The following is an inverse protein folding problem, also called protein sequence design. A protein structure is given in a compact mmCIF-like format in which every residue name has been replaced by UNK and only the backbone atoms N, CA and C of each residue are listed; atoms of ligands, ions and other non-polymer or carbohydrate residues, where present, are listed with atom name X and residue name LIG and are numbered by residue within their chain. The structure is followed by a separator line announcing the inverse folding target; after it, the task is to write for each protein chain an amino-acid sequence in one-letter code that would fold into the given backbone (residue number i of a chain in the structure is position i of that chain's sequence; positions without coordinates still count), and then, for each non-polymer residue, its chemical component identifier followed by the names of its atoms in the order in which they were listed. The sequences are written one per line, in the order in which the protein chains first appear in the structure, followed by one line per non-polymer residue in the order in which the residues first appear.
data_IF_989467946423
#
_entry.id   IF_989467946423
#
_cell.length_a   1.000
_cell.length_b   1.000
_cell.length_c   1.000
_cell.angle_alpha   90.00
_cell.angle_beta   90.00
_cell.angle_gamma   90.00
#
_symmetry.space_group_name_H-M   'P 1'
#
loop_
_entity.id
_entity.type
_entity.pdbx_description
1 polymer ?
#
# COMPACT_ATOMS: atom_id res chain seq x y z
N UNK A 1 -14.72 -5.75 4.86
CA UNK A 1 -14.20 -7.14 4.75
C UNK A 1 -12.54 -6.83 4.56
N UNK A 2 -11.38 -7.36 4.42
CA UNK A 2 -10.21 -7.20 4.30
C UNK A 2 -10.10 -7.51 2.94
N UNK A 3 -8.85 -6.06 2.13
CA UNK A 3 -8.63 -6.03 0.92
C UNK A 3 -6.99 -5.68 1.19
N UNK A 4 -6.32 -6.72 0.04
CA UNK A 4 -5.03 -6.38 -0.26
C UNK A 4 -4.87 -5.53 -1.23
N UNK A 5 -4.22 -4.46 -1.15
CA UNK A 5 -3.42 -3.89 -2.02
C UNK A 5 -1.81 -4.20 -2.49
N UNK A 6 -1.57 -4.37 -3.52
CA UNK A 6 -0.32 -4.48 -3.50
C UNK A 6 0.22 -3.36 -4.85
N UNK A 7 1.64 -2.80 -4.56
CA UNK A 7 1.79 -1.80 -5.27
C UNK A 7 3.29 -2.61 -5.53
N UNK A 8 3.74 -2.11 -6.75
CA UNK A 8 4.93 -2.33 -7.27
C UNK A 8 5.76 -0.93 -7.81
N UNK A 9 6.66 -0.62 -7.29
CA UNK A 9 7.31 0.38 -7.48
C UNK A 9 7.87 0.80 -9.07
N UNK A 10 7.75 2.01 -9.66
CA UNK A 10 8.76 1.88 -11.33
C UNK A 10 10.26 2.08 -11.11
N UNK A 11 10.97 1.32 -11.85
CA UNK A 11 12.29 1.14 -11.77
C UNK A 11 12.88 2.64 -11.47
N UNK A 12 14.08 2.68 -11.09
CA UNK A 12 14.51 4.19 -10.61
C UNK A 12 13.91 5.04 -10.05
N UNK A 13 12.63 4.75 -9.44
CA UNK A 13 12.05 5.76 -8.45
C UNK A 13 11.80 5.67 -6.65
N UNK A 14 13.48 5.09 -6.77
CA UNK A 14 13.47 5.18 -5.08
C UNK A 14 13.35 6.58 -4.58
N UNK A 15 13.98 7.25 -5.21
CA UNK A 15 14.09 8.78 -4.73
C UNK A 15 12.37 9.66 -4.56
N UNK A 16 11.24 9.26 -5.75
CA UNK A 16 9.73 9.62 -5.67
C UNK A 16 9.48 8.89 -4.26
N UNK A 17 10.01 7.22 -3.93
CA UNK A 17 9.23 7.32 -2.90
C UNK A 17 10.15 7.66 -1.27
N UNK A 18 11.16 8.18 -1.73
CA UNK A 18 11.80 8.83 -0.17
C UNK A 18 11.04 9.84 -0.12
N UNK A 19 10.46 10.95 -0.74
CA UNK A 19 10.47 12.27 -0.65
C UNK A 19 9.00 12.39 -0.64
N UNK A 20 8.11 11.51 -1.02
CA UNK A 20 7.16 11.48 -0.52
C UNK A 20 6.14 10.54 0.82
N UNK A 21 7.02 9.44 1.51
CA UNK A 21 6.90 8.61 1.99
C UNK A 21 6.23 9.35 3.53
N UNK A 22 6.80 10.36 3.68
CA UNK A 22 6.36 10.91 5.14
C UNK A 22 4.25 11.29 4.54
N UNK A 23 4.55 11.98 3.85
CA UNK A 23 2.57 11.94 3.53
C UNK A 23 2.09 10.74 3.44
N UNK A 24 2.68 9.78 2.85
CA UNK A 24 1.83 8.40 2.17
C UNK A 24 1.86 7.82 4.27
N UNK A 25 3.03 7.34 4.62
CA UNK A 25 2.66 7.44 6.08
C UNK A 25 1.96 7.98 7.22
N UNK A 26 1.70 9.30 6.72
CA UNK A 26 0.94 9.72 7.46
C UNK A 26 -0.78 9.38 7.00
N UNK A 27 -0.97 9.48 5.58
CA UNK A 27 -2.10 8.85 5.46
C UNK A 27 -2.22 7.57 5.70
N UNK A 28 -1.49 6.31 5.67
CA UNK A 28 -2.03 5.49 6.35
C UNK A 28 -2.28 5.21 7.89
N UNK A 29 -1.53 6.11 8.46
CA UNK A 29 -2.07 6.13 9.75
C UNK A 29 -3.51 7.02 10.14
N UNK A 30 -3.98 7.47 9.25
CA UNK A 30 -5.50 8.31 9.05
C UNK A 30 -6.42 7.19 9.02
N UNK A 31 -6.12 6.05 8.92
CA UNK A 31 -7.32 5.14 8.53
C UNK A 31 -7.22 4.32 9.85
N UNK A 32 -6.59 4.36 10.39
CA UNK A 32 -6.16 3.78 12.19
C UNK A 32 -6.82 2.30 12.21
N UNK A 33 -8.44 1.99 12.66
CA UNK A 33 -7.99 0.82 13.25
C UNK A 33 -8.43 0.21 11.81
N UNK A 34 -8.94 0.57 10.68
CA UNK A 34 -8.97 0.14 9.67
C UNK A 34 -7.65 -0.25 8.38
N UNK A 35 -7.08 0.16 9.02
CA UNK A 35 -5.72 -0.29 8.99
C UNK A 35 -5.03 -1.94 9.57
N UNK A 36 -5.21 -2.91 8.92
CA UNK A 36 -4.99 -4.42 9.16
C UNK A 36 -3.14 -4.61 9.37
N UNK A 37 -2.22 -4.05 8.40
CA UNK A 37 -1.07 -3.96 8.23
C UNK A 37 -0.40 -3.23 6.87
N UNK A 38 0.62 -2.88 6.73
CA UNK A 38 1.24 -1.93 5.69
C UNK A 38 2.60 -2.63 5.98
N UNK A 39 3.72 -2.65 4.58
CA UNK A 39 4.42 -2.68 4.66
C UNK A 39 5.34 -2.51 3.40
N UNK A 40 6.10 -1.94 3.11
CA UNK A 40 7.43 -1.84 1.92
C UNK A 40 7.91 -3.18 1.20
N UNK A 41 7.71 -3.93 -0.24
CA UNK A 41 8.74 -5.15 -0.09
C UNK A 41 9.48 -4.32 -0.70
N UNK A 42 10.53 -5.19 -0.33
CA UNK A 42 11.65 -5.13 -0.41
C UNK A 42 12.78 -5.77 -1.49
N UNK A 43 13.49 -5.51 -1.87
CA UNK A 43 14.79 -6.10 -3.06
C UNK A 43 15.81 -7.17 -1.93
N UNK A 44 15.66 -8.75 -2.82
CA UNK A 44 16.67 -9.40 -2.10
C UNK A 44 18.02 -9.28 -2.18
N UNK A 45 18.46 -8.54 -2.78
CA UNK A 45 20.26 -8.09 -2.90
C UNK A 45 20.36 -7.22 -1.67
N UNK A 46 19.69 -6.16 -1.64
CA UNK A 46 19.96 -4.69 -0.98
C UNK A 46 18.76 -4.26 -0.16
N UNK A 47 17.90 -5.14 0.26
CA UNK A 47 16.48 -4.51 1.01
C UNK A 47 16.09 -3.10 0.56
N UNK A 48 16.42 -2.78 -0.51
CA UNK A 48 15.61 -1.42 -0.99
C UNK A 48 14.69 -1.39 -1.10
N UNK A 49 13.45 -0.44 -0.78
CA UNK A 49 12.21 -0.81 -0.78
C UNK A 49 11.73 -0.89 -2.70
N UNK A 50 10.74 -1.80 -3.27
CA UNK A 50 10.56 -1.70 -4.58
C UNK A 50 9.09 -2.30 -4.73
N UNK A 51 8.37 -1.45 -4.07
CA UNK A 51 6.86 -1.88 -3.50
C UNK A 51 6.51 -1.94 -2.56
N UNK A 52 4.83 -1.79 -2.33
CA UNK A 52 4.10 -1.83 -1.14
C UNK A 52 2.88 -3.07 -0.85
N UNK A 53 2.63 -3.28 0.20
CA UNK A 53 1.69 -4.27 0.47
C UNK A 53 0.63 -3.34 1.86
N UNK A 54 -0.82 -3.21 1.51
CA UNK A 54 -1.40 -3.08 2.22
C UNK A 54 -2.47 -4.21 2.63
N UNK A 55 -2.89 -4.06 3.93
CA UNK A 55 -3.95 -4.57 4.17
C UNK A 55 -4.92 -3.91 5.10
N UNK A 56 -6.40 -3.82 4.30
CA UNK A 56 -7.62 -2.72 5.12
C UNK A 56 -8.44 -3.26 5.42
N UNK A 57 -9.50 -2.99 5.93
CA UNK A 57 -10.48 -3.33 6.28
C UNK A 57 -11.69 -2.11 5.84
N UNK A 58 -12.53 -2.55 4.67
CA UNK A 58 -12.82 -1.66 3.79
C UNK A 58 -14.84 -2.01 3.41
N UNK A 59 -15.59 -1.35 3.22
CA UNK A 59 -17.04 -1.91 3.17
C UNK A 59 -17.21 -2.30 1.84
N UNK A 60 -16.09 -2.04 0.67
CA UNK A 60 -16.19 -2.40 -0.57
C UNK A 60 -14.80 -2.38 -1.96
N UNK A 61 -14.83 -2.53 -2.97
CA UNK A 61 -13.55 -2.77 -3.76
C UNK A 61 -13.60 -1.53 -4.05
N UNK A 62 -14.84 -0.46 -4.23
CA UNK A 62 -14.46 0.49 -4.86
C UNK A 62 -13.67 1.93 -3.46
N UNK A 63 -13.99 1.59 -2.18
CA UNK A 63 -13.64 2.19 -1.52
C UNK A 63 -12.04 2.02 -1.45
N UNK A 64 -11.74 0.62 -2.00
CA UNK A 64 -10.12 0.16 -1.71
C UNK A 64 -9.67 1.06 -3.49
N UNK A 65 -10.43 1.29 -4.07
CA UNK A 65 -9.85 1.96 -5.32
C UNK A 65 -9.37 3.11 -4.50
N UNK A 66 -11.10 3.98 -3.79
CA UNK A 66 -10.60 5.68 -3.74
C UNK A 66 -9.19 5.61 -2.77
N UNK A 67 -9.09 4.87 -1.99
CA UNK A 67 -7.64 4.55 -1.21
C UNK A 67 -6.50 4.30 -1.77
N UNK A 68 -6.29 3.50 -2.92
CA UNK A 68 -5.03 3.77 -3.73
C UNK A 68 -5.20 4.77 -4.90
N UNK A 69 -6.01 5.78 -5.22
CA UNK A 69 -6.37 6.60 -5.91
C UNK A 69 -5.48 7.89 -5.50
N UNK A 70 -6.12 7.89 -3.61
CA UNK A 70 -5.60 8.92 -2.92
C UNK A 70 -4.22 8.77 -1.85
N UNK A 71 -3.75 7.73 -2.24
CA UNK A 71 -2.55 7.29 -1.51
C UNK A 71 -1.34 8.58 -2.58
N UNK A 72 -0.70 9.42 -1.42
CA UNK A 72 0.38 10.05 -2.11
C UNK A 72 1.41 9.61 -3.00
N UNK A 73 1.86 8.60 -2.81
CA UNK A 73 2.46 7.33 -3.91
C UNK A 73 1.91 7.67 -4.94
N UNK A 74 0.78 7.06 -5.33
CA UNK A 74 -0.22 6.87 -6.05
C UNK A 74 0.00 8.42 -7.08
N UNK A 75 -0.62 9.52 -6.21
CA UNK A 75 -0.56 10.56 -7.23
C UNK A 75 0.96 11.37 -7.71
N UNK A 76 1.88 10.72 -6.61
CA UNK A 76 3.20 11.04 -7.20
C UNK A 76 3.65 10.31 -8.20
N UNK A 77 3.10 9.49 -8.59
CA UNK A 77 3.36 8.68 -10.15
C UNK A 77 3.94 7.39 -9.52
N UNK A 78 4.31 6.78 -8.15
CA UNK A 78 5.49 6.24 -8.14
C UNK A 78 5.36 4.94 -8.60
N UNK A 79 4.13 4.40 -8.57
CA UNK A 79 3.43 3.40 -9.18
C UNK A 79 3.93 2.17 -10.06
N UNK A 80 4.18 1.11 -10.92
CA UNK A 80 4.47 0.98 -12.25
C UNK A 80 2.67 0.08 -12.40
N UNK A 81 2.26 -0.42 -10.87
CA UNK A 81 1.00 -1.69 -11.19
C UNK A 81 0.61 -1.56 -9.75
N UNK A 82 -0.66 -1.64 -9.68
CA UNK A 82 -1.08 -1.39 -8.46
C UNK A 82 -2.61 -2.96 -8.87
N UNK A 83 -3.06 -3.59 -7.65
CA UNK A 83 -3.33 -4.35 -7.88
C UNK A 83 -4.44 -4.60 -6.68
N UNK A 84 -5.91 -5.17 -6.38
CA UNK A 84 -6.84 -5.05 -5.45
C UNK A 84 -7.32 -6.29 -5.68
N UNK A 85 -7.49 -7.16 -4.08
CA UNK A 85 -7.92 -8.50 -4.27
C UNK A 85 -8.51 -8.11 -2.56
N UNK A 86 -9.80 -8.63 -2.62
CA UNK A 86 -10.80 -8.90 -1.38
C UNK A 86 -9.87 -10.14 -1.10
N UNK A 87 -9.70 -10.57 0.44
CA UNK A 87 -8.77 -11.41 0.85
C UNK A 87 -9.74 -11.84 2.55
N UNK A 88 -9.30 -12.92 3.16
CA UNK A 88 -10.17 -13.24 4.42
C UNK A 88 -8.86 -13.74 4.72
N UNK A 89 -8.32 -13.57 6.09
CA UNK A 89 -7.41 -13.23 7.34
C UNK A 89 -8.37 -14.75 7.56
N UNK A 90 -7.60 -15.44 7.26
CA UNK A 90 -7.67 -17.04 8.00
C UNK A 90 -6.80 -17.37 9.22
N UNK A 91 -5.59 -17.03 9.11
CA UNK A 91 -4.83 -17.36 10.64
C UNK A 91 -3.73 -15.94 10.81
N UNK A 92 -3.42 -16.06 11.86
CA UNK A 92 -3.72 -16.16 13.06
C UNK A 92 -5.15 -15.85 13.37
N UNK A 93 -6.18 -16.79 13.72
CA UNK A 93 -7.33 -16.82 14.49
C UNK A 93 -7.41 -16.07 15.17
N UNK A 94 -8.18 -14.82 15.31
CA UNK A 94 -8.34 -14.20 16.62
C UNK A 94 -8.71 -14.72 17.54
#
# INVERSE_FOLDING_TARGET
MLYVVKCVDKPNHLQVRLDNRPAHVEFLKSYGDKLFAAGPTLSDEDDTMNGSVVILDLESKDQAQEFCDNDPYAKAGLFESVSISKWKKVLPAD
#
